data_IF_696843510374
#
_entry.id   IF_696843510374
#
_cell.length_a   1.000
_cell.length_b   1.000
_cell.length_c   1.000
_cell.angle_alpha   90.00
_cell.angle_beta   90.00
_cell.angle_gamma   90.00
#
_symmetry.space_group_name_H-M   'P 1'
#
loop_
_entity.id
_entity.type
_entity.pdbx_description
1 polymer ?
#
# COMPACT_ATOMS: atom_id res chain seq x y z
N UNK A 1 -10.11 -8.60 -11.08
CA UNK A 1 -8.47 -8.91 -10.03
C UNK A 1 -8.51 -7.39 -9.07
N UNK A 2 -8.42 -7.34 -7.90
CA UNK A 2 -8.55 -7.08 -7.37
C UNK A 2 -6.85 -6.00 -7.40
N UNK A 3 -7.24 -4.28 -6.75
CA UNK A 3 -5.98 -3.96 -6.78
C UNK A 3 -5.11 -4.36 -5.78
N UNK A 4 -3.50 -4.64 -5.40
CA UNK A 4 -3.00 -5.12 -4.29
C UNK A 4 -1.51 -4.04 -4.61
N UNK A 5 -2.21 -3.03 -3.39
CA UNK A 5 -0.84 -2.72 -3.43
C UNK A 5 0.13 -2.95 -2.03
N UNK A 6 1.31 -2.85 -1.94
CA UNK A 6 2.04 -3.82 -1.58
C UNK A 6 3.30 -3.07 -0.90
N UNK A 7 3.09 -2.60 0.63
CA UNK A 7 3.91 -1.64 1.49
C UNK A 7 5.21 -2.74 2.29
N UNK A 8 6.28 -2.02 2.05
CA UNK A 8 7.18 -2.79 2.35
C UNK A 8 8.24 -2.54 3.83
N UNK A 9 8.34 -3.18 4.29
CA UNK A 9 9.14 -2.88 5.11
C UNK A 9 10.45 -3.75 5.96
N UNK A 10 11.31 -3.54 5.62
CA UNK A 10 12.93 -4.69 6.03
C UNK A 10 12.48 -5.00 7.40
N UNK A 11 12.10 -4.36 8.30
CA UNK A 11 11.57 -5.06 9.92
C UNK A 11 11.05 -5.71 10.16
N UNK A 12 9.71 -6.15 9.24
CA UNK A 12 9.04 -7.06 9.03
C UNK A 12 9.35 -8.08 8.21
N UNK A 13 9.97 -8.24 7.05
CA UNK A 13 10.67 -8.87 5.88
C UNK A 13 10.86 -10.17 6.67
N UNK A 14 11.13 -11.26 6.55
CA UNK A 14 11.79 -12.51 6.63
C UNK A 14 12.42 -12.80 5.92
N UNK A 15 12.89 -11.74 4.72
CA UNK A 15 13.74 -12.32 4.03
C UNK A 15 14.44 -10.93 3.42
N UNK A 16 15.27 -10.74 2.48
CA UNK A 16 15.87 -9.45 1.48
C UNK A 16 14.44 -9.00 0.82
N UNK A 17 14.29 -7.58 1.36
CA UNK A 17 13.35 -6.78 0.51
C UNK A 17 12.84 -7.02 -1.30
N UNK A 18 14.30 -6.95 -1.62
CA UNK A 18 13.99 -7.73 -3.14
C UNK A 18 13.83 -8.96 -3.52
N UNK A 19 13.83 -9.84 -3.13
CA UNK A 19 13.60 -11.29 -2.99
C UNK A 19 11.94 -11.41 -2.43
N UNK A 20 11.48 -10.64 -1.80
CA UNK A 20 10.43 -10.63 -0.91
C UNK A 20 9.24 -9.68 -2.54
N UNK A 21 9.67 -9.05 -2.92
CA UNK A 21 9.42 -8.39 -3.86
C UNK A 21 9.35 -8.49 -4.95
N UNK A 22 10.38 -9.73 -5.77
CA UNK A 22 10.13 -10.44 -6.90
C UNK A 22 9.08 -11.46 -6.86
N UNK A 23 8.81 -12.22 -5.65
CA UNK A 23 7.88 -13.04 -5.68
C UNK A 23 6.49 -12.54 -5.35
N UNK A 24 6.48 -11.20 -5.08
CA UNK A 24 5.11 -10.66 -4.47
C UNK A 24 4.65 -10.09 -6.14
N UNK A 25 5.70 -9.56 -7.02
CA UNK A 25 5.64 -9.25 -8.73
C UNK A 25 5.22 -10.71 -9.38
N UNK A 26 5.51 -11.68 -9.04
CA UNK A 26 5.59 -13.31 -9.32
C UNK A 26 4.18 -13.56 -9.05
N UNK A 27 3.33 -13.41 -7.93
CA UNK A 27 2.25 -13.62 -7.30
C UNK A 27 0.90 -12.34 -7.81
N UNK A 28 1.36 -11.52 -8.97
CA UNK A 28 1.00 -10.48 -9.85
C UNK A 28 0.66 -8.79 -9.14
N UNK A 29 1.63 -8.71 -7.99
CA UNK A 29 2.01 -6.98 -7.23
C UNK A 29 2.32 -6.53 -8.67
N UNK A 30 1.73 -4.62 -8.70
CA UNK A 30 1.95 -4.31 -9.86
C UNK A 30 2.57 -2.77 -9.03
N UNK A 31 2.54 -2.42 -7.63
CA UNK A 31 2.33 -1.45 -6.85
C UNK A 31 2.94 -1.65 -5.70
N UNK A 32 4.34 -1.16 -5.55
CA UNK A 32 5.24 -1.02 -4.34
C UNK A 32 5.07 0.30 -3.59
N UNK A 33 4.80 0.37 -2.42
CA UNK A 33 5.17 1.47 -1.59
C UNK A 33 6.66 0.99 -0.91
N UNK A 34 7.92 2.02 -0.74
CA UNK A 34 8.90 2.13 -0.30
C UNK A 34 8.97 3.14 0.95
N UNK A 35 8.76 2.10 2.16
CA UNK A 35 8.86 3.05 3.10
C UNK A 35 10.03 3.39 3.77
N UNK A 36 10.89 2.23 4.37
CA UNK A 36 12.73 2.23 4.82
C UNK A 36 12.61 3.76 5.30
N UNK A 37 11.66 5.04 5.95
CA UNK A 37 12.00 6.47 6.48
C UNK A 37 13.33 6.69 7.15
N UNK A 38 13.58 5.67 7.96
CA UNK A 38 14.76 5.47 8.68
C UNK A 38 15.70 5.30 8.19
N UNK A 39 16.27 5.15 7.11
CA UNK A 39 17.36 4.70 6.51
C UNK A 39 18.19 6.25 5.76
N UNK A 40 19.05 6.66 5.78
CA UNK A 40 19.52 7.73 4.88
C UNK A 40 18.83 7.29 3.56
N UNK A 41 18.92 8.80 2.63
CA UNK A 41 18.39 9.14 1.67
C UNK A 41 19.16 8.42 0.56
N UNK A 42 20.68 8.36 0.41
CA UNK A 42 21.29 7.66 -0.42
C UNK A 42 21.07 6.36 -0.47
N UNK A 43 20.97 5.52 0.50
CA UNK A 43 20.31 3.96 0.82
C UNK A 43 18.67 3.69 0.08
N UNK A 44 18.10 4.84 0.51
CA UNK A 44 16.99 4.68 0.17
C UNK A 44 16.90 4.87 -1.16
N UNK A 45 17.49 4.81 -1.69
CA UNK A 45 17.38 6.06 -3.51
C UNK A 45 18.41 4.60 -4.35
N UNK A 46 18.80 3.71 -3.64
CA UNK A 46 19.98 2.36 -3.95
C UNK A 46 18.52 1.49 -4.44
N UNK A 47 17.91 1.47 -2.95
CA UNK A 47 16.80 0.25 -2.92
C UNK A 47 15.60 0.90 -3.88
N UNK A 48 15.47 1.92 -4.12
CA UNK A 48 14.29 2.32 -4.88
C UNK A 48 14.61 1.68 -6.34
N UNK A 49 16.05 2.14 -6.72
CA UNK A 49 16.85 2.16 -7.98
C UNK A 49 16.64 0.46 -8.03
N UNK A 50 16.70 -0.48 -7.65
CA UNK A 50 16.61 -2.16 -7.52
C UNK A 50 15.48 -2.76 -7.51
N UNK A 51 13.90 -1.94 -6.87
CA UNK A 51 12.71 -2.24 -6.65
C UNK A 51 11.86 -2.13 -8.38
N UNK A 52 12.54 -0.45 -8.55
CA UNK A 52 12.34 -0.42 -10.18
C UNK A 52 12.80 -1.23 -11.10
N UNK A 53 13.93 -2.02 -11.13
CA UNK A 53 14.38 -2.87 -11.94
C UNK A 53 13.64 -3.78 -11.77
N UNK A 54 13.05 -4.46 -10.60
CA UNK A 54 12.14 -5.56 -10.52
C UNK A 54 11.05 -4.98 -11.21
N UNK A 55 10.17 -3.89 -10.89
CA UNK A 55 8.69 -3.88 -11.28
C UNK A 55 9.05 -3.42 -12.80
N UNK A 56 9.89 -2.90 -13.15
CA UNK A 56 9.97 -2.33 -14.86
C UNK A 56 9.60 -3.65 -15.57
N UNK A 57 9.97 -4.94 -15.72
CA UNK A 57 9.46 -5.84 -16.93
C UNK A 57 7.75 -5.67 -16.80
N UNK A 58 7.41 -5.78 -15.54
CA UNK A 58 6.01 -6.42 -15.58
C UNK A 58 5.00 -4.97 -15.71
N UNK A 59 5.37 -3.57 -15.97
CA UNK A 59 5.06 -2.65 -16.59
C UNK A 59 4.28 -1.48 -15.08
N UNK A 60 4.74 -2.60 -13.76
CA UNK A 60 4.51 -1.93 -12.07
C UNK A 60 5.18 -0.77 -12.04
N UNK A 61 4.80 -0.60 -10.57
CA UNK A 61 4.97 0.92 -10.49
C UNK A 61 5.52 1.12 -8.90
N UNK A 62 6.79 1.49 -8.38
CA UNK A 62 7.39 1.91 -7.13
C UNK A 62 6.87 3.65 -6.91
N UNK A 63 6.13 3.36 -5.84
CA UNK A 63 5.78 4.79 -4.67
C UNK A 63 6.63 5.13 -3.72
N UNK A 64 7.28 5.75 -3.55
CA UNK A 64 7.65 6.07 -2.26
C UNK A 64 6.79 6.93 -1.46
N UNK A 65 7.16 6.54 0.30
CA UNK A 65 6.39 6.93 0.70
C UNK A 65 7.09 7.94 1.36
N UNK A 66 6.62 9.69 1.49
CA UNK A 66 7.12 10.59 1.74
C UNK A 66 7.05 11.54 0.36
N UNK A 67 7.46 13.09 0.68
CA UNK A 67 7.59 13.77 -0.58
C UNK A 67 8.57 13.46 -1.46
N UNK A 68 9.98 12.92 -1.23
CA UNK A 68 11.05 12.76 -2.32
C UNK A 68 10.76 11.17 -2.84
N UNK A 69 10.31 11.41 -4.16
CA UNK A 69 10.77 10.41 -5.01
C UNK A 69 11.52 9.54 -5.15
N UNK A 70 12.82 10.12 -4.77
CA UNK A 70 13.78 8.93 -5.26
C UNK A 70 13.77 9.37 -6.62
N UNK A 71 14.15 9.79 -7.15
CA UNK A 71 14.36 9.59 -8.99
C UNK A 71 13.17 9.32 -9.56
N UNK A 72 12.19 9.14 -9.09
CA UNK A 72 10.63 8.51 -9.59
C UNK A 72 9.70 9.83 -9.88
N UNK A 73 8.59 9.05 -10.26
CA UNK A 73 7.32 9.92 -10.23
C UNK A 73 5.78 9.79 -9.31
N UNK A 74 6.32 8.86 -8.29
CA UNK A 74 5.17 8.56 -7.76
C UNK A 74 5.94 8.58 -5.97
N UNK A 75 4.50 9.00 -5.44
CA UNK A 75 4.57 9.25 -3.69
C UNK A 75 3.84 8.77 -3.33
N UNK A 76 3.42 8.33 -1.84
CA UNK A 76 2.30 7.61 -0.74
C UNK A 76 2.86 8.60 0.07
N UNK A 77 1.33 9.62 0.27
CA UNK A 77 2.03 10.95 1.77
C UNK A 77 1.19 10.60 2.49
N UNK A 78 1.60 10.79 4.06
CA UNK A 78 1.00 11.14 4.69
C UNK A 78 -0.21 11.96 5.06
N UNK A 79 -1.18 11.97 5.88
CA UNK A 79 -2.33 12.92 5.78
C UNK A 79 -2.30 14.23 5.94
N UNK A 80 -0.99 14.90 6.23
CA UNK A 80 -1.06 16.18 6.74
C UNK A 80 0.48 16.73 5.56
N UNK A 81 0.73 15.63 4.56
CA UNK A 81 2.22 15.93 3.78
C UNK A 81 1.63 16.99 2.80
N UNK A 82 2.27 18.02 2.36
CA UNK A 82 2.03 18.70 1.05
C UNK A 82 2.59 18.19 0.05
N UNK A 83 1.53 18.19 -1.19
CA UNK A 83 1.69 17.56 -1.96
C UNK A 83 3.04 17.83 -3.13
N UNK A 84 3.91 17.23 -3.22
CA UNK A 84 5.30 18.26 -3.76
C UNK A 84 4.85 18.25 -5.02
N UNK A 85 5.49 19.55 -6.14
CA UNK A 85 5.74 19.57 -7.32
C UNK A 85 6.56 18.72 -8.42
N UNK A 86 5.97 18.51 -9.43
CA UNK A 86 6.75 17.42 -10.05
C UNK A 86 6.38 16.09 -10.19
N UNK A 87 5.65 15.45 -9.35
CA UNK A 87 5.46 14.26 -9.02
C UNK A 87 3.83 14.14 -10.38
N UNK A 88 3.65 12.52 -10.58
CA UNK A 88 3.03 12.36 -11.59
C UNK A 88 1.86 11.41 -11.02
N UNK A 89 1.81 10.85 -10.01
CA UNK A 89 1.33 9.99 -9.04
C UNK A 89 1.69 10.44 -7.71
N UNK A 90 -0.15 10.11 -7.27
CA UNK A 90 0.10 10.83 -5.48
C UNK A 90 -0.71 9.93 -5.26
N UNK A 91 -0.62 9.39 -4.00
CA UNK A 91 -1.41 8.62 -2.98
C UNK A 91 -1.31 8.86 -1.47
N UNK A 92 -2.20 8.86 -0.72
CA UNK A 92 -2.43 9.94 0.35
C UNK A 92 -3.06 8.25 1.50
N UNK A 93 -2.48 8.67 2.53
CA UNK A 93 -3.09 8.01 4.04
C UNK A 93 -4.03 8.73 4.57
N UNK A 94 -5.23 8.20 4.83
CA UNK A 94 -6.44 8.62 5.83
C UNK A 94 -6.65 7.59 6.37
N UNK A 95 -7.71 7.99 7.66
CA UNK A 95 -7.78 7.45 8.42
C UNK A 95 -9.52 7.19 9.37
N UNK A 96 -10.33 8.89 8.76
CA UNK A 96 -11.26 9.38 8.44
C UNK A 96 -11.78 9.82 7.41
N UNK A 97 -12.91 10.24 7.45
CA UNK A 97 -13.94 11.42 6.89
C UNK A 97 -13.15 12.76 6.26
N UNK A 98 -12.96 13.28 7.13
CA UNK A 98 -12.52 14.63 7.43
C UNK A 98 -11.16 14.66 7.16
N UNK A 99 -9.96 13.33 6.60
CA UNK A 99 -8.97 13.64 5.95
C UNK A 99 -9.17 13.19 4.42
N UNK A 100 -10.21 12.57 4.30
CA UNK A 100 -10.90 12.09 2.48
C UNK A 100 -11.63 13.12 1.91
N UNK A 101 -12.30 14.45 3.01
CA UNK A 101 -12.69 15.27 2.49
C UNK A 101 -11.94 16.34 1.36
N UNK A 102 -10.50 16.25 2.30
CA UNK A 102 -9.28 16.96 2.28
C UNK A 102 -8.61 16.57 0.69
N UNK A 103 -8.65 15.81 0.40
CA UNK A 103 -8.51 14.84 -0.83
C UNK A 103 -8.78 15.69 -2.02
N UNK A 104 -7.28 16.22 -3.10
CA UNK A 104 -7.79 17.01 -4.18
C UNK A 104 -6.86 16.56 -5.28
N UNK A 105 -6.07 16.21 -5.56
CA UNK A 105 -4.93 15.86 -7.01
C UNK A 105 -4.44 14.50 -6.80
N UNK A 106 -4.69 13.99 -5.24
CA UNK A 106 -4.26 12.52 -5.55
C UNK A 106 -5.27 11.58 -6.25
N UNK A 107 -4.59 10.74 -6.46
CA UNK A 107 -4.76 9.34 -7.18
C UNK A 107 -5.88 8.45 -6.62
N UNK A 108 -5.24 8.11 -5.23
CA UNK A 108 -6.00 7.19 -4.50
C UNK A 108 -5.32 7.44 -3.47
N UNK A 109 -6.13 6.86 -2.00
CA UNK A 109 -5.99 6.90 -0.71
C UNK A 109 -6.26 5.51 -0.10
N UNK A 110 -5.50 5.14 1.18
CA UNK A 110 -5.48 4.02 1.89
C UNK A 110 -6.52 4.81 2.99
N UNK A 111 -7.05 3.80 3.36
CA UNK A 111 -7.66 3.93 4.44
C UNK A 111 -7.46 3.15 5.32
N UNK A 112 -7.16 3.79 7.13
CA UNK A 112 -6.25 2.54 7.71
C UNK A 112 -6.86 2.62 9.04
N UNK A 113 -7.22 1.65 10.41
CA UNK A 113 -7.20 0.32 9.97
C UNK A 113 -8.46 -0.21 9.71
N UNK A 114 -8.45 -0.86 9.10
CA UNK A 114 -9.78 -1.47 8.26
C UNK A 114 -9.79 -2.67 9.16
N UNK A 115 -8.86 -3.43 9.13
CA UNK A 115 -8.38 -4.56 10.51
C UNK A 115 -7.96 -4.66 11.77
N UNK A 116 -8.15 -5.19 13.01
CA UNK A 116 -6.59 -5.12 13.56
C UNK A 116 -5.56 -6.00 13.05
N UNK A 117 -4.49 -5.25 13.45
CA UNK A 117 -3.34 -5.53 13.53
C UNK A 117 -2.02 -6.24 13.83
N UNK A 118 -1.69 -7.27 13.49
CA UNK A 118 -0.42 -7.72 14.67
C UNK A 118 0.86 -6.47 14.11
N UNK A 119 1.19 -6.14 13.39
CA UNK A 119 2.07 -4.72 12.98
C UNK A 119 1.36 -3.60 13.66
N UNK A 120 0.48 -3.53 14.34
CA UNK A 120 0.21 -1.93 14.91
C UNK A 120 -0.76 -2.50 16.11
N UNK A 121 -0.29 -3.69 17.34
CA UNK A 121 -1.45 -3.64 18.28
C UNK A 121 -1.42 -2.58 18.93
N UNK A 122 -2.72 -2.43 19.34
CA UNK A 122 -3.64 -1.42 20.05
C UNK A 122 -4.16 0.06 19.49
N UNK A 123 -3.38 0.04 17.93
CA UNK A 123 -3.66 0.54 16.73
C UNK A 123 -5.28 1.17 16.32
N UNK A 124 -6.41 1.74 17.17
CA UNK A 124 -7.65 1.81 16.15
C UNK A 124 -8.31 2.82 17.09
N UNK A 125 -9.62 2.59 16.99
CA UNK A 125 -10.38 1.23 16.67
C UNK A 125 -10.68 0.94 14.76
N UNK A 126 -10.78 -0.44 14.62
CA UNK A 126 -10.55 -0.65 13.41
C UNK A 126 -11.92 -0.35 12.98
N UNK A 127 -11.91 -0.21 12.16
CA UNK A 127 -13.29 1.11 11.15
C UNK A 127 -14.42 -0.62 10.79
N UNK A 128 -13.80 -1.72 10.94
CA UNK A 128 -14.76 -3.00 9.83
C UNK A 128 -14.96 -2.51 8.55
N UNK A 129 -15.48 -3.78 8.37
CA UNK A 129 -16.23 -3.40 6.55
C UNK A 129 -17.09 -2.49 6.54
N UNK A 130 -18.51 -2.40 7.54
CA UNK A 130 -18.83 -1.10 7.53
C UNK A 130 -18.34 0.13 7.67
N UNK A 131 -17.38 0.64 8.66
CA UNK A 131 -16.63 2.13 8.37
C UNK A 131 -16.36 2.32 6.80
N UNK A 132 -15.35 0.97 6.30
CA UNK A 132 -14.87 1.05 5.24
C UNK A 132 -15.96 1.61 4.07
N UNK A 133 -17.08 1.08 4.15
CA UNK A 133 -18.64 0.95 3.41
C UNK A 133 -18.67 2.74 3.20
N UNK A 134 -19.10 3.11 4.33
CA UNK A 134 -18.91 4.10 4.91
C UNK A 134 -18.05 5.70 4.54
N UNK A 135 -16.99 5.16 4.63
CA UNK A 135 -15.49 5.92 4.10
C UNK A 135 -15.88 5.91 1.98
N UNK A 136 -15.95 4.60 1.85
CA UNK A 136 -16.27 4.70 0.37
C UNK A 136 -17.03 5.77 -0.24
N UNK A 137 -18.14 5.48 0.45
CA UNK A 137 -19.89 6.70 -0.30
C UNK A 137 -19.08 8.09 -0.15
N UNK A 138 -18.08 8.29 0.19
CA UNK A 138 -18.08 9.42 1.09
C UNK A 138 -17.08 10.81 0.05
N UNK A 139 -16.49 9.54 -1.00
CA UNK A 139 -15.50 9.91 -2.13
C UNK A 139 -15.74 9.72 -3.47
N UNK A 140 -15.32 10.10 -4.63
CA UNK A 140 -15.19 9.56 -5.91
C UNK A 140 -13.72 8.97 -5.72
N UNK A 141 -12.88 9.25 -4.79
CA UNK A 141 -11.09 8.45 -5.17
C UNK A 141 -11.48 7.33 -5.03
N UNK A 142 -10.42 6.19 -5.61
CA UNK A 142 -9.96 4.97 -5.45
C UNK A 142 -9.51 4.96 -4.23
N UNK A 143 -10.42 4.33 -3.25
CA UNK A 143 -9.52 3.82 -1.74
C UNK A 143 -9.38 2.22 -1.95
N UNK A 144 -8.09 2.36 -1.45
CA UNK A 144 -6.99 0.73 -0.70
C UNK A 144 -7.71 0.92 0.83
N UNK A 145 -8.45 -0.30 1.23
CA UNK A 145 -7.74 -0.85 2.26
C UNK A 145 -7.31 -1.41 3.02
N UNK A 146 -6.46 -0.76 4.46
CA UNK A 146 -5.09 -0.99 4.77
C UNK A 146 -5.84 -1.12 6.59
N UNK A 147 -4.43 -2.40 6.95
CA UNK A 147 -4.53 -2.68 8.29
C UNK A 147 -5.67 -4.36 8.48
N UNK A 148 -4.66 -5.07 8.50
CA UNK A 148 -5.48 -6.53 9.16
C UNK A 148 -5.74 -6.92 8.08
N UNK A 149 -5.62 -7.02 6.77
CA UNK A 149 -5.42 -8.10 6.00
C UNK A 149 -4.74 -8.97 5.34
N UNK A 150 -5.36 -10.06 5.40
CA UNK A 150 -4.04 -11.13 5.83
C UNK A 150 -4.62 -12.57 5.00
N UNK A 151 -5.92 -12.25 3.96
CA UNK A 151 -6.34 -13.37 3.64
C UNK A 151 -7.07 -12.34 2.08
N UNK A 152 -7.31 -14.09 0.88
CA UNK A 152 -8.19 -13.73 -0.03
C UNK A 152 -9.32 -13.16 0.31
N UNK A 153 -10.24 -13.60 1.58
CA UNK A 153 -11.43 -13.31 1.75
C UNK A 153 -11.37 -12.46 2.52
N UNK A 154 -10.10 -11.53 3.28
CA UNK A 154 -10.36 -9.64 4.10
C UNK A 154 -10.74 -9.12 2.86
N UNK A 155 -9.18 -9.70 1.47
CA UNK A 155 -9.96 -8.87 0.11
C UNK A 155 -11.48 -8.59 -0.34
N UNK A 156 -11.70 -10.10 -0.66
CA UNK A 156 -12.81 -9.81 -1.16
C UNK A 156 -13.82 -9.20 -0.24
N UNK A 157 -14.09 -9.30 0.92
CA UNK A 157 -14.96 -8.58 2.11
C UNK A 157 -14.62 -6.70 1.69
N UNK A 158 -13.37 -6.67 1.47
CA UNK A 158 -12.94 -4.75 1.16
C UNK A 158 -13.66 -4.37 -0.17
N UNK A 159 -13.33 -5.22 -0.82
CA UNK A 159 -13.72 -4.96 -2.28
C UNK A 159 -15.54 -4.85 -2.40
N UNK A 160 -16.34 -6.44 -1.57
CA UNK A 160 -17.28 -6.05 -1.66
C UNK A 160 -18.46 -4.98 -0.50
N UNK A 161 -17.26 -3.85 -0.07
CA UNK A 161 -18.12 -2.82 0.62
C UNK A 161 -17.59 -1.54 -0.60
N UNK A 162 -17.24 -2.15 -1.52
CA UNK A 162 -17.04 -0.59 -2.75
C UNK A 162 -15.37 -0.25 -2.41
N UNK A 163 -14.18 -1.20 -1.77
CA UNK A 163 -12.91 -0.46 -2.26
C UNK A 163 -12.27 -0.62 -2.93
N UNK A 164 -11.67 -0.05 -3.74
CA UNK A 164 -10.84 -0.71 -5.44
C UNK A 164 -9.86 -1.25 -5.14
N UNK A 165 -9.46 -1.71 -3.60
CA UNK A 165 -8.63 -3.05 -3.57
C UNK A 165 -8.33 -2.94 -2.50
N UNK A 166 -6.92 -3.60 -2.10
CA UNK A 166 -5.99 -3.74 -0.89
C UNK A 166 -4.79 -3.25 -0.80
N UNK A 167 -4.31 -2.35 0.84
CA UNK A 167 -2.81 -2.61 0.84
C UNK A 167 -2.61 -3.40 2.04
N UNK A 168 -1.24 -4.34 1.41
CA UNK A 168 -1.15 -5.15 2.61
C UNK A 168 0.67 -4.81 2.79
N UNK A 169 1.08 -4.81 3.88
CA UNK A 169 2.68 -5.29 4.67
C UNK A 169 2.63 -6.28 5.50
N UNK A 170 2.57 -6.51 6.88
CA UNK A 170 2.93 -7.32 7.38
C UNK A 170 2.37 -9.11 6.96
N UNK A 171 1.53 -9.20 6.13
CA UNK A 171 1.18 -10.18 6.03
C UNK A 171 2.07 -10.66 4.92
N UNK A 172 2.55 -10.18 3.97
CA UNK A 172 2.83 -10.57 2.71
C UNK A 172 4.72 -10.06 3.45
N UNK A 173 5.17 -9.32 4.30
CA UNK A 173 6.65 -9.28 4.86
C UNK A 173 7.43 -10.77 5.10
N UNK A 174 6.12 -11.25 6.09
CA UNK A 174 6.35 -12.71 6.76
C UNK A 174 6.02 -13.71 6.37
N UNK A 175 5.01 -13.55 5.19
CA UNK A 175 5.00 -14.89 4.26
C UNK A 175 5.71 -15.70 3.83
N UNK A 176 5.39 -16.91 4.62
CA UNK A 176 6.76 -18.31 3.43
C UNK A 176 6.53 -18.37 2.31
N UNK A 177 5.91 -18.09 1.58
CA UNK A 177 5.26 -17.74 0.28
C UNK A 177 4.30 -16.66 -0.07
N UNK A 178 5.51 -15.32 -0.55
CA UNK A 178 4.61 -14.34 -1.16
C UNK A 178 4.27 -14.13 -2.14
N UNK A 179 4.44 -14.82 -3.44
CA UNK A 179 3.60 -14.90 -4.22
C UNK A 179 2.33 -15.83 -4.39
N UNK A 180 2.16 -16.86 -3.78
CA UNK A 180 0.82 -17.46 -3.39
C UNK A 180 -0.13 -16.82 -2.67
N UNK A 181 0.24 -16.05 -1.40
CA UNK A 181 -0.65 -14.58 -0.82
C UNK A 181 -1.24 -13.89 -2.22
N UNK A 182 0.18 -13.43 -2.39
CA UNK A 182 -0.63 -11.60 -3.42
C UNK A 182 -1.07 -12.69 -4.65
N UNK A 183 -0.71 -13.75 -4.96
CA UNK A 183 -1.88 -14.67 -6.35
C UNK A 183 -3.42 -14.68 -5.85
N UNK A 184 -3.37 -14.60 -4.37
CA UNK A 184 -4.88 -15.20 -3.59
C UNK A 184 -5.55 -13.57 -3.64
N UNK A 185 -4.79 -13.01 -3.17
CA UNK A 185 -5.31 -11.76 -2.67
C UNK A 185 -5.45 -10.85 -4.15
N UNK A 186 -5.21 -11.03 -5.16
CA UNK A 186 -5.16 -10.45 -6.19
C UNK A 186 -6.39 -10.80 -7.48
N UNK A 187 -6.69 -12.61 -6.93
CA UNK A 187 -7.85 -13.24 -7.48
C UNK A 187 -8.92 -13.14 -6.60
N UNK A 188 -9.38 -12.25 -5.20
CA UNK A 188 -9.95 -12.31 -4.20
C UNK A 188 -11.25 -11.39 -4.63
#
# INVERSE_FOLDING_TARGET
>A
MVTVLLLIDRLQAARPLTEVVSAAVDGGARSVVLREKDLPRSSRAALAAALRAILRPVGGRLIVAGPDPLGGDAVHLAAADPVPAGVGFVGRSCHDGTELAGLSTEDYATVSPVFTSASKPGYGPALGVPGLAQLVARTGKPLLALGGVTSPADAAACVAAGAAGVAVMGAVMRARDPAELVAGLVAA
#
